data_IF_374366877388
#
_entry.id   IF_374366877388
#
_cell.length_a   1.000
_cell.length_b   1.000
_cell.length_c   1.000
_cell.angle_alpha   90.00
_cell.angle_beta   90.00
_cell.angle_gamma   90.00
#
_symmetry.space_group_name_H-M   'P 1'
#
loop_
_entity.id
_entity.type
_entity.pdbx_description
1 polymer ?
#
# COMPACT_ATOMS: atom_id res chain seq x y z
N UNK A 1 6.48 4.97 10.15
CA UNK A 1 7.98 4.99 10.29
C UNK A 1 8.53 6.74 10.42
N UNK A 2 9.32 6.56 11.63
CA UNK A 2 9.73 8.40 11.84
C UNK A 2 11.21 8.46 11.16
N UNK A 3 11.26 9.80 10.79
CA UNK A 3 12.58 10.18 10.45
C UNK A 3 13.64 10.07 11.66
N UNK A 4 14.37 10.00 11.39
CA UNK A 4 15.55 9.25 12.36
C UNK A 4 15.93 11.30 12.65
N UNK A 5 16.26 11.89 13.57
CA UNK A 5 17.03 12.89 14.07
C UNK A 5 18.15 12.62 15.54
N UNK A 6 18.63 13.54 15.67
CA UNK A 6 19.74 13.35 16.91
C UNK A 6 19.26 13.50 17.95
N UNK A 7 17.69 14.10 18.05
CA UNK A 7 17.15 13.85 19.40
C UNK A 7 15.80 12.93 19.68
N UNK A 8 16.05 12.15 18.94
CA UNK A 8 14.95 10.87 18.32
C UNK A 8 14.95 9.84 19.97
N UNK A 9 15.27 10.09 20.92
CA UNK A 9 15.04 9.17 22.34
C UNK A 9 14.28 10.60 22.77
N UNK A 10 14.21 11.94 23.05
CA UNK A 10 13.10 12.95 23.59
C UNK A 10 11.23 12.57 22.39
N UNK A 11 11.88 12.28 21.27
CA UNK A 11 10.23 11.92 20.95
C UNK A 11 9.88 10.45 21.02
N UNK A 12 11.05 9.53 21.09
CA UNK A 12 10.43 8.48 21.54
C UNK A 12 9.44 7.98 22.80
N UNK A 13 9.70 9.27 24.11
CA UNK A 13 9.72 9.40 25.30
C UNK A 13 8.77 10.19 25.29
N UNK A 14 8.23 11.15 24.89
CA UNK A 14 6.81 11.93 24.25
C UNK A 14 6.15 10.69 23.52
N UNK A 15 6.47 9.73 22.95
CA UNK A 15 5.19 8.72 22.02
C UNK A 15 5.04 7.52 23.21
N UNK A 16 6.02 7.32 23.83
CA UNK A 16 5.62 6.28 25.23
C UNK A 16 4.90 6.88 26.12
N UNK A 17 4.99 8.26 27.29
CA UNK A 17 4.35 9.05 27.87
C UNK A 17 2.76 8.53 27.17
N UNK A 18 2.75 9.23 26.01
CA UNK A 18 1.32 9.09 25.67
C UNK A 18 0.59 8.19 24.55
N UNK A 19 1.34 7.16 24.55
CA UNK A 19 0.64 5.99 23.86
C UNK A 19 0.75 5.17 24.46
N UNK A 20 1.77 4.68 25.42
CA UNK A 20 2.26 3.39 26.22
C UNK A 20 2.90 2.90 25.40
N UNK A 21 3.34 1.60 25.94
CA UNK A 21 4.16 0.52 25.58
C UNK A 21 4.35 0.52 23.50
N UNK A 22 5.76 0.67 23.06
CA UNK A 22 5.62 1.06 21.68
C UNK A 22 6.61 0.09 21.40
N UNK A 23 6.43 -0.70 20.64
CA UNK A 23 7.91 -1.69 19.71
C UNK A 23 8.10 -0.83 19.08
N UNK A 24 9.27 -0.75 19.01
CA UNK A 24 10.19 0.20 17.63
C UNK A 24 11.72 -0.84 17.41
N UNK A 25 11.96 -0.53 16.39
CA UNK A 25 13.42 -0.58 15.56
C UNK A 25 13.71 -0.06 14.61
N UNK A 26 14.99 0.61 14.67
CA UNK A 26 15.66 1.77 14.14
C UNK A 26 16.19 0.47 12.10
N UNK A 27 16.19 1.10 11.33
CA UNK A 27 16.71 0.29 10.32
C UNK A 27 16.31 1.78 9.37
N UNK A 28 17.46 1.26 8.14
CA UNK A 28 17.69 2.41 6.92
C UNK A 28 17.60 4.01 7.47
N UNK A 29 17.73 4.93 8.67
CA UNK A 29 17.81 6.06 8.95
C UNK A 29 16.49 6.69 9.43
N UNK A 30 15.63 5.51 9.68
CA UNK A 30 14.53 5.65 10.12
C UNK A 30 13.95 4.40 11.38
N UNK A 31 13.13 5.52 12.26
CA UNK A 31 12.25 4.43 13.62
C UNK A 31 11.26 3.91 12.99
N UNK A 32 11.05 2.73 12.82
CA UNK A 32 10.19 2.11 12.81
C UNK A 32 9.39 1.43 13.90
N UNK A 33 8.21 2.65 14.02
CA UNK A 33 7.01 2.44 15.52
C UNK A 33 6.12 1.47 15.21
N UNK A 34 5.75 0.34 15.58
CA UNK A 34 4.64 -0.54 15.22
C UNK A 34 3.46 -0.22 16.69
N UNK A 35 2.72 0.07 15.68
CA UNK A 35 1.23 0.93 17.33
C UNK A 35 -0.17 0.66 15.96
N UNK A 36 -0.94 0.99 17.19
CA UNK A 36 -2.56 0.81 17.30
C UNK A 36 -2.70 2.14 17.01
N UNK A 37 -3.08 3.15 15.96
CA UNK A 37 -3.91 4.24 15.68
C UNK A 37 -2.98 5.79 16.33
N UNK A 38 -3.17 5.57 17.47
CA UNK A 38 -3.10 6.83 18.56
C UNK A 38 -1.97 7.59 18.34
N UNK A 39 -0.74 6.86 17.81
CA UNK A 39 0.28 7.25 17.91
C UNK A 39 0.56 8.75 16.71
N UNK A 40 -0.19 8.38 15.44
CA UNK A 40 -1.07 9.52 14.24
C UNK A 40 -0.85 10.97 14.87
N UNK A 41 -1.91 10.97 15.84
CA UNK A 41 -2.22 12.47 16.23
C UNK A 41 -1.58 13.03 17.32
N UNK A 42 -0.80 12.17 18.08
CA UNK A 42 0.32 12.87 18.91
C UNK A 42 1.28 13.36 17.96
N UNK A 43 2.21 12.91 16.76
CA UNK A 43 2.96 13.20 15.62
C UNK A 43 2.80 14.18 15.31
N UNK A 44 1.16 14.35 14.55
CA UNK A 44 1.26 15.49 13.82
C UNK A 44 1.08 16.66 14.79
N UNK A 45 0.40 16.52 16.37
CA UNK A 45 -0.06 17.99 17.45
C UNK A 45 1.84 18.58 17.42
N UNK A 46 2.61 17.52 17.40
CA UNK A 46 3.94 17.62 17.18
C UNK A 46 4.66 17.90 16.59
N UNK A 47 4.28 17.97 15.12
CA UNK A 47 4.76 18.64 13.88
C UNK A 47 5.89 17.88 13.49
N UNK A 48 6.31 16.41 14.15
CA UNK A 48 7.30 15.36 13.49
C UNK A 48 6.88 15.03 12.04
N UNK A 49 7.58 14.62 11.54
CA UNK A 49 7.95 13.97 10.13
C UNK A 49 7.79 12.62 10.30
N UNK A 50 6.45 11.98 9.79
CA UNK A 50 6.29 10.42 9.83
C UNK A 50 5.78 9.98 8.36
N UNK A 51 6.06 8.72 7.99
CA UNK A 51 5.54 7.93 7.08
C UNK A 51 4.58 7.07 7.52
N UNK A 52 3.30 6.98 7.29
CA UNK A 52 2.61 5.89 7.64
C UNK A 52 2.44 4.84 6.74
N UNK A 53 3.18 3.59 7.19
CA UNK A 53 3.26 2.09 6.43
C UNK A 53 2.26 1.00 6.88
N UNK A 54 1.29 1.06 5.62
CA UNK A 54 0.03 0.33 6.08
C UNK A 54 1.12 -1.31 6.45
N UNK A 55 0.30 -2.43 7.08
CA UNK A 55 0.73 -3.23 7.29
C UNK A 55 0.83 -4.12 6.34
N UNK A 56 1.19 -5.23 5.97
CA UNK A 56 1.42 -6.42 4.46
C UNK A 56 -0.17 -6.25 4.12
N UNK A 57 -0.36 -7.19 5.41
CA UNK A 57 -1.71 -7.97 5.11
C UNK A 57 -2.82 -6.71 4.37
N UNK A 58 -3.04 -5.54 5.03
CA UNK A 58 -3.68 -4.69 4.08
C UNK A 58 -3.29 -3.98 2.80
N UNK A 59 -1.78 -4.09 2.56
CA UNK A 59 -2.09 -3.78 1.10
C UNK A 59 -2.27 -4.51 -0.11
N UNK A 60 -2.92 -3.47 -0.80
CA UNK A 60 -3.48 -4.23 -2.47
C UNK A 60 -1.96 -4.65 -3.18
N UNK A 61 -2.23 -5.54 -4.37
CA UNK A 61 -1.06 -6.39 -4.82
C UNK A 61 -1.41 -5.30 -6.27
N UNK A 62 -0.32 -5.20 -6.72
CA UNK A 62 -0.34 -4.22 -8.24
C UNK A 62 0.50 -5.67 -8.96
N UNK A 63 -0.52 -5.67 -9.82
CA UNK A 63 -0.80 -6.50 -10.90
C UNK A 63 -0.50 -5.92 -12.62
N UNK A 64 0.41 -5.89 -13.72
CA UNK A 64 0.23 -5.64 -14.90
C UNK A 64 -0.34 -6.39 -15.92
N UNK A 65 -1.15 -6.05 -16.84
CA UNK A 65 -1.94 -7.15 -17.46
C UNK A 65 -1.43 -6.67 -18.86
N UNK A 66 -0.62 -7.21 -19.38
CA UNK A 66 -0.31 -7.43 -20.96
C UNK A 66 -1.06 -7.98 -22.01
N UNK A 67 -0.60 -7.25 -23.47
CA UNK A 67 -1.30 -7.76 -25.01
C UNK A 67 -2.61 -7.58 -24.91
N UNK A 68 -2.96 -6.77 -23.93
CA UNK A 68 -4.59 -6.82 -24.05
C UNK A 68 -4.73 -5.67 -25.16
N UNK A 69 -5.83 -5.42 -26.40
CA UNK A 69 -6.62 -4.65 -27.01
C UNK A 69 -6.58 -3.18 -26.32
N UNK A 70 -5.93 -1.91 -27.89
CA UNK A 70 -5.96 -0.72 -27.33
C UNK A 70 -7.58 -0.08 -27.31
N UNK A 71 -8.49 -0.86 -27.30
CA UNK A 71 -9.94 -0.57 -27.35
C UNK A 71 -10.62 -0.93 -26.18
N UNK A 72 -9.72 -1.74 -24.96
CA UNK A 72 -10.48 -2.57 -24.27
C UNK A 72 -10.70 -1.58 -23.62
N UNK A 73 -12.16 -1.74 -22.61
CA UNK A 73 -12.46 -0.53 -21.64
C UNK A 73 -11.94 -1.06 -20.80
N UNK A 74 -11.35 -0.21 -19.35
CA UNK A 74 -11.33 -0.46 -18.12
C UNK A 74 -12.49 -0.54 -17.24
N UNK A 75 -13.52 -0.64 -17.41
CA UNK A 75 -14.75 -0.61 -16.25
C UNK A 75 -15.35 -2.01 -16.80
N UNK A 76 -15.88 -2.18 -18.04
CA UNK A 76 -15.65 -3.95 -18.74
C UNK A 76 -14.51 -5.04 -18.04
N UNK A 77 -13.54 -4.56 -17.90
CA UNK A 77 -12.33 -5.09 -17.16
C UNK A 77 -12.49 -5.48 -16.00
N UNK A 78 -12.91 -4.16 -15.34
CA UNK A 78 -13.04 -4.17 -13.67
C UNK A 78 -14.46 -5.17 -13.19
N UNK A 79 -15.28 -4.66 -13.85
CA UNK A 79 -16.67 -6.06 -13.83
C UNK A 79 -16.03 -7.67 -13.77
N UNK A 80 -15.23 -7.71 -15.22
CA UNK A 80 -15.07 -9.30 -15.45
C UNK A 80 -13.85 -9.65 -14.42
N UNK A 81 -13.02 -9.11 -13.98
CA UNK A 81 -12.50 -8.82 -12.73
C UNK A 81 -12.73 -9.26 -11.64
N UNK A 82 -14.11 -8.48 -10.90
CA UNK A 82 -14.84 -8.89 -9.97
C UNK A 82 -16.35 -10.24 -10.02
N UNK A 83 -16.53 -10.49 -11.17
CA UNK A 83 -17.55 -11.40 -11.72
C UNK A 83 -16.34 -12.85 -11.52
N UNK A 84 -14.47 -12.62 -11.42
CA UNK A 84 -13.64 -14.22 -11.23
C UNK A 84 -13.45 -13.88 -10.08
N UNK A 85 -14.38 -13.15 -8.75
CA UNK A 85 -13.91 -13.51 -7.49
C UNK A 85 -12.93 -12.10 -6.68
N UNK A 86 -12.35 -11.49 -7.47
CA UNK A 86 -11.18 -10.51 -7.48
C UNK A 86 -11.67 -9.74 -6.77
N UNK A 87 -11.49 -9.05 -5.28
CA UNK A 87 -11.15 -7.43 -4.72
C UNK A 87 -10.38 -6.66 -5.97
N UNK A 88 -11.38 -5.74 -6.55
CA UNK A 88 -10.47 -5.00 -7.28
C UNK A 88 -10.65 -3.49 -7.10
N UNK A 89 -9.49 -2.77 -6.91
CA UNK A 89 -9.77 -1.22 -6.45
C UNK A 89 -9.85 -0.59 -7.51
N UNK A 90 -8.72 -0.73 -8.16
CA UNK A 90 -8.28 0.44 -9.60
C UNK A 90 -7.93 -0.46 -10.55
N UNK A 91 -7.85 -0.30 -11.95
CA UNK A 91 -8.20 -0.18 -12.87
C UNK A 91 -7.40 0.96 -13.85
N UNK A 92 -6.35 0.76 -14.61
CA UNK A 92 -5.62 2.30 -15.20
C UNK A 92 -5.17 1.03 -16.62
N UNK A 93 -5.20 1.41 -17.51
CA UNK A 93 -4.19 2.12 -18.65
C UNK A 93 -3.19 2.76 -18.91
N UNK A 94 -2.02 1.94 -18.39
CA UNK A 94 -0.53 2.46 -18.79
C UNK A 94 -0.08 3.50 -19.87
N UNK A 95 0.12 4.54 -19.84
CA UNK A 95 0.40 5.28 -21.09
C UNK A 95 1.66 5.76 -21.01
N UNK A 96 2.56 5.86 -22.05
CA UNK A 96 3.81 6.51 -22.69
C UNK A 96 4.11 7.65 -21.83
N UNK A 97 5.07 7.74 -21.15
CA UNK A 97 5.65 9.00 -20.24
C UNK A 97 5.36 10.06 -21.20
N UNK A 98 6.26 10.13 -22.01
CA UNK A 98 6.78 11.44 -22.86
C UNK A 98 5.14 11.66 -23.81
N UNK A 99 4.83 10.71 -24.61
CA UNK A 99 3.62 11.23 -25.61
C UNK A 99 2.19 11.22 -25.13
N UNK A 100 1.85 10.31 -23.76
CA UNK A 100 0.72 9.62 -23.11
C UNK A 100 0.14 8.75 -24.01
N UNK A 101 0.52 8.35 -25.18
CA UNK A 101 -0.01 7.30 -25.76
C UNK A 101 -0.25 6.06 -25.38
N UNK A 102 -1.58 5.60 -25.12
CA UNK A 102 -2.08 4.34 -24.46
C UNK A 102 -1.03 3.29 -24.70
N UNK A 103 -0.35 2.36 -23.77
CA UNK A 103 -0.41 0.89 -24.43
C UNK A 103 -1.22 0.31 -23.53
N UNK A 104 -0.09 -1.15 -24.27
CA UNK A 104 -1.09 -2.33 -24.46
C UNK A 104 -0.80 -3.47 -22.67
N UNK A 105 -0.85 -2.27 -21.78
CA UNK A 105 -0.78 -3.23 -20.40
C UNK A 105 -1.68 -2.29 -19.49
N UNK A 106 -2.42 -3.03 -18.52
CA UNK A 106 -3.07 -2.27 -17.66
C UNK A 106 -2.35 -2.19 -16.39
N UNK A 107 -2.68 -1.45 -15.59
CA UNK A 107 -2.08 -1.67 -14.24
C UNK A 107 -3.84 -1.85 -13.21
N UNK A 108 -3.48 -3.35 -12.82
CA UNK A 108 -4.74 -3.55 -11.98
C UNK A 108 -4.25 -3.57 -10.30
N UNK A 109 -4.83 -2.78 -9.53
CA UNK A 109 -4.88 -3.14 -7.69
C UNK A 109 -5.56 -4.09 -7.37
N UNK A 110 -5.74 -5.41 -7.11
CA UNK A 110 -5.88 -6.27 -6.67
C UNK A 110 -5.92 -6.13 -5.03
N UNK A 111 -6.94 -6.05 -4.43
CA UNK A 111 -7.23 -6.07 -2.98
C UNK A 111 -6.92 -7.79 -2.26
N UNK A 112 -6.11 -8.03 -0.93
CA UNK A 112 -6.01 -9.19 -0.26
C UNK A 112 -7.39 -9.33 -0.42
N UNK A 113 -7.67 -10.22 -1.10
CA UNK A 113 -9.05 -11.29 -0.83
C UNK A 113 -8.56 -12.67 -0.12
N UNK A 114 -9.21 -13.23 0.91
CA UNK A 114 -8.64 -14.45 1.46
C UNK A 114 -8.82 -15.16 0.12
N UNK A 115 -8.17 -15.36 -1.05
CA UNK A 115 -7.89 -16.46 -1.64
C UNK A 115 -7.24 -17.73 -1.20
N UNK A 116 -7.95 -18.41 -0.18
CA UNK A 116 -7.25 -19.51 0.01
C UNK A 116 -7.15 -20.43 -1.32
N UNK A 117 -5.71 -20.41 -1.76
CA UNK A 117 -5.49 -21.79 -2.60
C UNK A 117 -6.76 -22.36 -3.47
N UNK A 118 -6.65 -22.02 -4.56
CA UNK A 118 -7.17 -22.66 -5.42
C UNK A 118 -6.71 -22.08 -6.71
N UNK A 119 -5.34 -22.14 -7.15
CA UNK A 119 -4.47 -22.39 -8.17
C UNK A 119 -3.40 -23.52 -8.17
N UNK A 120 -3.98 -24.75 -8.56
CA UNK A 120 -3.16 -26.37 -8.42
C UNK A 120 -3.88 -27.19 -8.36
N UNK A 121 -4.79 -27.57 -9.47
CA UNK A 121 -5.42 -28.51 -10.21
C UNK A 121 -6.15 -28.00 -11.29
N UNK A 122 -5.83 -28.46 -13.02
CA UNK A 122 -6.88 -28.65 -14.05
C UNK A 122 -5.62 -27.88 -15.24
N UNK A 123 -4.44 -28.61 -15.61
CA UNK A 123 -4.17 -28.93 -16.77
C UNK A 123 -4.75 -30.30 -17.36
#
# INVERSE_FOLDING_TARGET
MLKYVKNYVDILDVIRTTCGAIENKLGNTFIKIYTISIVQSTLKEKGFDYYLVHPMDKRSLKVVIKDLPLDNDTDEMKICLKNHGFVIGKVARITQFRTRQPLPFFLVEVGKSEISTKLGENF
#
